data_IF_478724715409
#
_entry.id   IF_478724715409
#
_cell.length_a   1.000
_cell.length_b   1.000
_cell.length_c   1.000
_cell.angle_alpha   90.00
_cell.angle_beta   90.00
_cell.angle_gamma   90.00
#
_symmetry.space_group_name_H-M   'P 1'
#
loop_
_entity.id
_entity.type
_entity.pdbx_description
1 polymer ?
#
# COMPACT_ATOMS: atom_id res chain seq x y z
N UNK A 1 -46.46 -19.05 41.97
CA UNK A 1 -46.14 -19.61 40.38
C UNK A 1 -45.92 -18.36 39.65
N UNK A 2 -44.54 -18.06 39.39
CA UNK A 2 -44.33 -16.77 38.22
C UNK A 2 -43.23 -17.81 37.33
N UNK A 3 -43.50 -17.95 36.19
CA UNK A 3 -42.72 -18.99 35.25
C UNK A 3 -41.59 -18.10 34.92
N UNK A 4 -39.91 -19.02 34.77
CA UNK A 4 -38.90 -18.23 34.36
C UNK A 4 -39.53 -18.79 32.45
N UNK A 5 -39.23 -17.93 31.91
CA UNK A 5 -38.63 -18.44 30.39
C UNK A 5 -37.10 -17.77 30.02
N UNK A 6 -36.35 -18.72 29.99
CA UNK A 6 -35.12 -18.15 29.46
C UNK A 6 -35.22 -17.33 27.97
N UNK A 7 -34.29 -16.30 27.91
CA UNK A 7 -34.27 -15.77 26.36
C UNK A 7 -33.64 -16.21 26.27
N UNK A 8 -33.58 -16.53 24.18
CA UNK A 8 -32.71 -17.06 23.61
C UNK A 8 -31.34 -16.54 23.30
N UNK A 9 -30.38 -15.87 23.43
CA UNK A 9 -29.57 -14.99 22.97
C UNK A 9 -29.14 -15.24 21.74
N UNK A 10 -30.07 -14.94 20.93
CA UNK A 10 -29.49 -14.70 18.93
C UNK A 10 -28.35 -14.04 19.61
N UNK A 11 -27.24 -15.07 19.04
CA UNK A 11 -25.70 -14.40 18.47
C UNK A 11 -25.58 -14.67 16.86
N UNK A 12 -25.87 -13.40 17.20
CA UNK A 12 -26.04 -12.50 15.50
C UNK A 12 -24.24 -12.74 14.95
N UNK A 13 -24.16 -13.39 14.51
CA UNK A 13 -22.75 -13.30 13.74
C UNK A 13 -23.15 -12.79 12.69
N UNK A 14 -22.54 -11.09 12.96
CA UNK A 14 -22.19 -10.55 11.61
C UNK A 14 -21.26 -10.97 11.11
N UNK A 15 -21.08 -11.95 9.94
CA UNK A 15 -20.40 -11.92 8.80
C UNK A 15 -20.33 -10.85 8.03
N UNK A 16 -19.41 -9.75 8.09
CA UNK A 16 -18.98 -8.96 7.15
C UNK A 16 -18.10 -9.83 6.11
N UNK A 17 -19.51 -10.03 5.52
CA UNK A 17 -19.30 -10.52 4.07
C UNK A 17 -18.70 -8.99 2.93
N UNK A 18 -17.67 -9.22 2.77
CA UNK A 18 -17.04 -8.86 1.94
C UNK A 18 -17.06 -9.31 0.88
N UNK A 19 -18.26 -9.13 0.27
CA UNK A 19 -18.80 -9.16 -1.18
C UNK A 19 -17.62 -9.18 -2.24
N UNK A 20 -16.54 -10.02 -2.12
CA UNK A 20 -16.08 -10.27 -3.11
C UNK A 20 -16.72 -10.76 -4.13
N UNK A 21 -16.48 -10.12 -5.72
CA UNK A 21 -16.97 -10.56 -6.92
C UNK A 21 -16.68 -11.51 -6.93
N UNK A 22 -18.53 -12.28 -7.42
CA UNK A 22 -18.29 -13.20 -7.31
C UNK A 22 -18.36 -13.93 -9.29
N UNK A 23 -17.03 -14.33 -9.78
CA UNK A 23 -17.36 -14.50 -11.29
C UNK A 23 -17.48 -15.60 -11.39
N UNK A 24 -18.39 -16.14 -12.60
CA UNK A 24 -18.61 -17.19 -13.24
C UNK A 24 -17.80 -17.17 -14.55
N UNK A 25 -16.91 -18.27 -14.94
CA UNK A 25 -16.37 -18.35 -15.94
C UNK A 25 -17.00 -18.38 -17.31
N UNK A 26 -18.26 -18.07 -17.46
CA UNK A 26 -19.05 -17.66 -18.33
C UNK A 26 -19.00 -16.00 -19.00
N UNK A 27 -19.06 -15.24 -17.54
CA UNK A 27 -18.71 -14.00 -17.38
C UNK A 27 -17.51 -13.40 -17.73
N UNK A 28 -16.42 -14.41 -17.53
CA UNK A 28 -15.19 -13.73 -17.59
C UNK A 28 -14.96 -13.64 -19.11
N UNK A 29 -13.89 -12.73 -19.64
CA UNK A 29 -13.16 -12.16 -20.72
C UNK A 29 -12.06 -13.17 -20.51
N UNK A 30 -11.52 -13.74 -19.72
CA UNK A 30 -10.65 -14.59 -19.70
C UNK A 30 -10.54 -16.19 -20.75
N UNK A 31 -11.76 -16.91 -20.31
CA UNK A 31 -11.98 -17.54 -20.91
C UNK A 31 -12.76 -17.91 -22.10
N UNK A 32 -11.69 -18.47 -23.10
CA UNK A 32 -12.37 -17.93 -24.57
C UNK A 32 -13.27 -19.57 -24.62
N UNK A 33 -13.92 -19.58 -26.22
CA UNK A 33 -15.14 -20.51 -26.58
C UNK A 33 -14.28 -21.82 -26.25
N UNK A 34 -14.80 -22.88 -25.69
CA UNK A 34 -13.90 -24.00 -26.01
C UNK A 34 -14.19 -24.80 -27.42
N UNK A 35 -13.81 -25.99 -27.46
CA UNK A 35 -13.57 -26.66 -28.79
C UNK A 35 -15.00 -27.25 -29.39
N UNK A 36 -15.89 -27.48 -28.03
CA UNK A 36 -17.32 -28.19 -28.26
C UNK A 36 -18.12 -27.96 -27.12
N UNK A 37 -19.33 -28.80 -27.30
CA UNK A 37 -20.08 -28.10 -25.64
C UNK A 37 -20.21 -29.28 -24.56
N UNK A 38 -19.22 -30.07 -24.92
CA UNK A 38 -18.24 -30.93 -23.91
C UNK A 38 -17.71 -29.96 -23.01
N UNK A 39 -16.71 -29.55 -23.35
CA UNK A 39 -15.49 -28.70 -23.05
C UNK A 39 -16.18 -27.13 -23.27
N UNK A 40 -16.97 -25.94 -22.78
CA UNK A 40 -17.28 -25.18 -23.61
C UNK A 40 -16.71 -24.15 -23.43
N UNK A 41 -15.51 -23.50 -22.35
CA UNK A 41 -14.43 -22.82 -22.02
C UNK A 41 -13.16 -22.92 -22.44
N UNK A 42 -12.40 -21.84 -22.23
CA UNK A 42 -10.67 -22.70 -22.18
C UNK A 42 -10.14 -21.47 -21.62
N UNK A 43 -9.15 -21.27 -20.75
CA UNK A 43 -7.89 -20.39 -20.40
C UNK A 43 -6.95 -21.00 -20.84
N UNK A 44 -6.62 -20.01 -22.02
CA UNK A 44 -5.27 -20.40 -22.93
C UNK A 44 -4.14 -19.90 -21.51
N UNK A 45 -3.01 -20.75 -21.24
CA UNK A 45 -1.60 -20.84 -20.87
C UNK A 45 -0.49 -20.12 -21.19
N UNK A 46 -0.31 -21.10 -22.19
CA UNK A 46 0.92 -20.35 -23.24
C UNK A 46 0.53 -20.93 -24.78
N UNK A 47 1.35 -19.96 -25.81
CA UNK A 47 1.40 -20.85 -27.34
C UNK A 47 2.88 -20.85 -27.12
N UNK A 48 2.93 -21.52 -28.77
CA UNK A 48 4.26 -21.70 -29.01
C UNK A 48 5.23 -20.76 -29.42
N UNK A 49 4.40 -19.66 -29.67
CA UNK A 49 5.32 -18.53 -29.89
C UNK A 49 6.08 -17.65 -28.58
N UNK A 50 4.70 -18.29 -27.54
CA UNK A 50 5.60 -17.41 -26.02
C UNK A 50 7.08 -18.01 -25.95
N UNK A 51 8.36 -16.91 -25.57
CA UNK A 51 9.20 -17.31 -24.80
C UNK A 51 9.46 -18.33 -23.80
N UNK A 52 8.54 -18.73 -22.70
CA UNK A 52 8.07 -19.46 -21.58
C UNK A 52 7.27 -20.74 -22.35
N UNK A 53 7.19 -20.75 -23.03
CA UNK A 53 5.84 -22.35 -24.02
C UNK A 53 6.37 -23.61 -23.31
N UNK A 54 7.91 -23.69 -23.05
CA UNK A 54 8.39 -24.69 -22.40
C UNK A 54 8.52 -25.19 -21.40
N UNK A 55 8.95 -23.53 -20.68
CA UNK A 55 8.42 -23.48 -19.21
C UNK A 55 7.32 -24.26 -18.18
N UNK A 56 7.53 -24.66 -17.22
CA UNK A 56 6.67 -25.36 -16.48
C UNK A 56 5.35 -24.52 -16.73
N UNK A 57 3.81 -24.52 -16.48
CA UNK A 57 2.64 -23.72 -16.45
C UNK A 57 1.78 -24.09 -15.23
N UNK A 58 1.52 -23.26 -14.46
CA UNK A 58 0.79 -23.24 -13.24
C UNK A 58 -0.84 -22.88 -13.64
N UNK A 59 -2.07 -23.54 -12.71
CA UNK A 59 -3.43 -22.56 -13.08
C UNK A 59 -3.56 -22.95 -11.53
N UNK A 60 -3.91 -21.96 -10.68
CA UNK A 60 -4.81 -22.01 -9.36
C UNK A 60 -6.05 -21.10 -9.56
N UNK A 61 -7.08 -21.55 -8.75
CA UNK A 61 -8.25 -21.32 -9.38
C UNK A 61 -8.71 -21.51 -7.72
N UNK A 62 -9.84 -20.31 -7.15
CA UNK A 62 -10.36 -20.96 -5.95
C UNK A 62 -11.74 -20.50 -6.02
N UNK A 63 -12.30 -21.93 -6.14
CA UNK A 63 -13.47 -21.95 -6.83
C UNK A 63 -14.82 -21.94 -5.37
N UNK A 64 -15.88 -21.36 -5.74
CA UNK A 64 -17.10 -21.11 -4.49
C UNK A 64 -17.96 -21.62 -4.80
N UNK A 65 -18.40 -21.95 -6.26
CA UNK A 65 -19.24 -22.73 -6.25
C UNK A 65 -19.26 -24.03 -7.67
N UNK A 66 -20.08 -24.91 -7.89
CA UNK A 66 -19.95 -25.71 -8.68
C UNK A 66 -21.70 -25.87 -9.54
N UNK A 67 -21.72 -26.17 -10.29
CA UNK A 67 -23.18 -26.89 -10.47
C UNK A 67 -23.28 -28.50 -9.90
N UNK A 68 -24.75 -28.64 -9.88
CA UNK A 68 -25.10 -29.55 -8.87
C UNK A 68 -24.96 -30.63 -9.15
N UNK A 69 -24.48 -31.02 -11.04
CA UNK A 69 -23.44 -32.39 -11.36
C UNK A 69 -22.61 -32.08 -11.22
N UNK A 70 -21.68 -30.91 -10.47
CA UNK A 70 -20.58 -30.89 -10.50
C UNK A 70 -19.64 -30.10 -11.97
N UNK A 71 -18.64 -30.20 -12.14
CA UNK A 71 -17.58 -29.61 -13.18
C UNK A 71 -16.46 -29.98 -13.20
N UNK A 72 -15.88 -30.21 -14.09
CA UNK A 72 -14.73 -31.26 -14.83
C UNK A 72 -13.65 -30.03 -15.45
N UNK A 73 -11.98 -30.11 -15.35
CA UNK A 73 -11.15 -29.59 -15.92
C UNK A 73 -10.42 -30.18 -16.45
N UNK A 74 -9.86 -30.49 -17.86
CA UNK A 74 -8.80 -31.19 -18.54
C UNK A 74 -7.57 -30.32 -18.84
N UNK A 75 -6.85 -30.74 -18.84
CA UNK A 75 -5.22 -30.41 -19.53
C UNK A 75 -5.22 -30.86 -21.00
N UNK A 76 -4.98 -29.56 -21.56
CA UNK A 76 -4.76 -29.92 -23.34
C UNK A 76 -3.62 -28.83 -23.51
N UNK A 77 -2.91 -30.05 -23.90
CA UNK A 77 -1.19 -29.97 -24.91
C UNK A 77 -0.58 -30.14 -25.82
N UNK A 78 -0.11 -29.48 -26.27
CA UNK A 78 0.65 -30.22 -27.71
C UNK A 78 2.00 -31.43 -26.90
N UNK A 79 2.19 -31.50 -27.86
CA UNK A 79 3.61 -32.95 -28.27
C UNK A 79 4.81 -32.07 -28.96
N UNK A 80 6.16 -33.05 -28.81
CA UNK A 80 6.90 -32.50 -29.61
C UNK A 80 6.83 -33.02 -30.98
N UNK A 81 5.58 -33.70 -31.71
CA UNK A 81 5.58 -33.67 -32.72
C UNK A 81 3.98 -32.84 -33.57
N UNK A 82 3.99 -31.86 -32.76
CA UNK A 82 3.21 -30.76 -32.77
C UNK A 82 1.43 -31.47 -32.48
N UNK A 83 1.23 -32.14 -32.13
CA UNK A 83 0.07 -33.68 -32.26
C UNK A 83 -0.49 -32.49 -30.78
N UNK A 84 -2.00 -32.47 -30.45
CA UNK A 84 -2.74 -32.33 -29.45
C UNK A 84 -2.67 -33.57 -28.45
N UNK A 85 -2.64 -33.56 -27.06
CA UNK A 85 -2.21 -34.42 -26.56
C UNK A 85 -3.75 -33.96 -25.43
N UNK A 86 -4.59 -34.54 -25.27
CA UNK A 86 -6.16 -34.35 -24.20
C UNK A 86 -5.83 -34.97 -22.81
N UNK A 87 -5.73 -34.19 -21.61
CA UNK A 87 -5.98 -35.05 -20.42
C UNK A 87 -7.31 -35.47 -20.22
N UNK A 88 -7.07 -36.48 -19.15
CA UNK A 88 -8.25 -37.18 -18.75
C UNK A 88 -9.14 -35.72 -18.30
N UNK A 89 -10.61 -35.54 -17.93
CA UNK A 89 -10.90 -34.95 -16.90
C UNK A 89 -11.16 -35.09 -15.48
N UNK A 90 -10.61 -34.11 -14.70
CA UNK A 90 -10.39 -34.12 -13.68
C UNK A 90 -11.61 -33.66 -13.18
N UNK A 91 -12.46 -34.15 -11.92
CA UNK A 91 -13.48 -32.87 -11.28
C UNK A 91 -12.45 -31.72 -10.47
N UNK A 92 -13.45 -30.89 -10.52
CA UNK A 92 -13.05 -29.81 -9.71
C UNK A 92 -13.56 -29.73 -8.04
N UNK A 93 -13.54 -29.39 -7.18
CA UNK A 93 -13.93 -29.38 -6.15
C UNK A 93 -13.84 -28.00 -5.19
N UNK A 94 -14.84 -27.88 -4.32
CA UNK A 94 -14.57 -26.47 -3.80
C UNK A 94 -13.46 -25.78 -2.92
N UNK A 95 -13.13 -24.43 -3.21
CA UNK A 95 -12.14 -24.14 -2.83
C UNK A 95 -11.05 -24.11 -3.58
N UNK A 96 -9.55 -24.47 -3.24
CA UNK A 96 -8.24 -24.02 -4.16
C UNK A 96 -7.79 -25.61 -4.85
N UNK A 97 -8.25 -25.03 -6.33
CA UNK A 97 -7.74 -26.19 -7.13
C UNK A 97 -6.39 -25.73 -7.71
N UNK A 98 -5.34 -26.25 -7.45
CA UNK A 98 -3.76 -26.09 -8.26
C UNK A 98 -3.40 -27.05 -9.26
N UNK A 99 -2.62 -26.45 -10.30
CA UNK A 99 -2.93 -27.72 -11.47
C UNK A 99 -1.19 -27.42 -11.78
N UNK A 100 -0.64 -28.17 -11.85
CA UNK A 100 1.40 -28.14 -12.90
C UNK A 100 1.19 -29.01 -13.88
N UNK A 101 1.34 -27.93 -14.76
CA UNK A 101 1.91 -28.79 -16.21
C UNK A 101 3.19 -28.15 -16.40
N UNK A 102 4.23 -29.98 -16.00
CA UNK A 102 5.58 -29.86 -15.91
C UNK A 102 6.21 -29.30 -16.79
N UNK A 103 7.81 -28.55 -17.00
CA UNK A 103 8.42 -28.53 -17.98
C UNK A 103 8.77 -29.37 -18.89
N UNK A 104 9.07 -29.01 -20.63
CA UNK A 104 9.43 -29.79 -21.43
C UNK A 104 10.38 -29.09 -22.08
N UNK A 105 11.67 -29.37 -23.01
CA UNK A 105 12.30 -29.39 -23.80
C UNK A 105 11.83 -28.55 -25.36
N UNK A 106 11.09 -28.34 -25.43
CA UNK A 106 10.10 -27.78 -27.15
C UNK A 106 8.62 -27.07 -26.73
N UNK A 107 8.98 -26.04 -27.93
CA UNK A 107 7.91 -25.08 -27.54
C UNK A 107 6.29 -25.56 -27.36
N UNK A 108 5.46 -25.28 -27.18
CA UNK A 108 4.25 -25.81 -26.72
C UNK A 108 2.63 -24.95 -26.36
N UNK A 109 1.90 -25.53 -26.95
CA UNK A 109 0.76 -24.86 -26.25
C UNK A 109 0.00 -25.83 -24.70
N UNK A 110 -0.33 -24.98 -23.82
CA UNK A 110 -0.85 -25.38 -22.96
C UNK A 110 -2.42 -24.65 -22.83
N UNK A 111 -3.47 -25.29 -22.58
CA UNK A 111 -4.84 -24.88 -22.05
C UNK A 111 -5.48 -25.58 -21.34
N UNK A 112 -6.10 -24.85 -20.11
CA UNK A 112 -6.84 -25.66 -19.54
C UNK A 112 -8.74 -25.43 -19.60
N UNK A 113 -9.24 -26.84 -19.67
CA UNK A 113 -10.20 -26.49 -20.48
C UNK A 113 -11.52 -26.56 -19.63
N UNK A 114 -12.57 -26.57 -19.47
CA UNK A 114 -13.83 -26.60 -18.45
C UNK A 114 -14.56 -26.78 -19.15
N UNK A 115 -15.82 -27.91 -18.48
CA UNK A 115 -16.70 -28.73 -18.89
C UNK A 115 -18.16 -27.60 -19.06
N UNK A 116 -18.04 -26.58 -17.77
CA UNK A 116 -19.05 -25.87 -17.32
C UNK A 116 -18.85 -24.38 -17.12
N UNK A 117 -19.45 -23.54 -18.03
CA UNK A 117 -19.19 -21.51 -17.95
C UNK A 117 -19.72 -21.56 -16.22
N UNK A 118 -20.90 -21.93 -15.82
CA UNK A 118 -21.43 -21.87 -14.44
C UNK A 118 -20.31 -22.37 -13.31
N UNK A 119 -19.15 -22.41 -13.45
CA UNK A 119 -18.35 -22.71 -12.51
C UNK A 119 -17.99 -21.26 -11.66
N UNK A 120 -18.31 -20.88 -10.14
CA UNK A 120 -17.70 -19.91 -9.81
C UNK A 120 -16.58 -19.61 -9.09
N UNK A 121 -15.80 -18.58 -9.21
CA UNK A 121 -14.79 -18.39 -8.65
C UNK A 121 -14.42 -16.83 -7.94
N UNK A 122 -13.37 -17.16 -7.18
CA UNK A 122 -12.83 -15.61 -6.69
C UNK A 122 -11.62 -14.81 -6.79
N UNK A 123 -10.67 -16.41 -6.91
CA UNK A 123 -9.23 -15.86 -6.85
C UNK A 123 -8.88 -16.87 -8.54
N UNK A 124 -8.12 -16.15 -9.26
CA UNK A 124 -7.60 -17.21 -10.62
C UNK A 124 -6.38 -16.55 -10.83
N UNK A 125 -4.88 -17.49 -10.75
CA UNK A 125 -3.44 -17.05 -10.85
C UNK A 125 -3.17 -17.99 -12.27
N UNK A 126 -2.27 -17.77 -12.56
CA UNK A 126 -2.02 -18.68 -13.91
C UNK A 126 -0.03 -18.15 -14.00
N UNK A 127 0.71 -18.84 -13.46
CA UNK A 127 1.90 -18.95 -13.32
C UNK A 127 2.20 -17.69 -11.88
N UNK A 128 1.60 -17.89 -11.15
CA UNK A 128 2.29 -17.11 -10.28
C UNK A 128 1.31 -15.63 -10.06
N UNK A 129 1.23 -14.93 -11.43
CA UNK A 129 0.21 -14.01 -12.08
C UNK A 129 -1.15 -13.97 -11.45
N UNK A 130 -1.49 -13.30 -10.65
CA UNK A 130 -3.06 -13.05 -10.69
C UNK A 130 -3.69 -12.41 -12.12
N UNK A 131 -5.22 -13.06 -12.06
CA UNK A 131 -5.72 -12.82 -13.13
C UNK A 131 -7.00 -11.92 -12.88
N UNK A 132 -7.86 -11.01 -13.59
CA UNK A 132 -9.03 -10.88 -12.75
C UNK A 132 -9.54 -10.73 -14.05
N UNK A 133 -11.23 -10.79 -14.00
CA UNK A 133 -12.05 -10.80 -15.36
C UNK A 133 -12.40 -9.68 -15.46
N UNK A 134 -12.30 -8.61 -16.68
CA UNK A 134 -12.31 -7.16 -17.21
C UNK A 134 -13.87 -6.77 -16.20
N UNK A 135 -15.25 -7.74 -16.15
CA UNK A 135 -16.23 -7.06 -14.86
C UNK A 135 -15.80 -6.91 -13.66
N UNK A 136 -14.37 -6.82 -13.08
CA UNK A 136 -14.06 -7.16 -11.89
C UNK A 136 -13.21 -5.64 -11.81
N UNK A 137 -12.89 -5.20 -12.90
CA UNK A 137 -12.32 -3.55 -12.99
C UNK A 137 -13.18 -2.24 -13.36
N UNK A 138 -12.92 -1.64 -12.27
CA UNK A 138 -13.49 -0.02 -12.49
C UNK A 138 -13.41 0.46 -13.51
N UNK A 139 -14.26 0.51 -14.44
CA UNK A 139 -14.44 1.15 -15.68
C UNK A 139 -15.13 2.70 -15.83
N UNK A 140 -14.36 3.17 -16.55
CA UNK A 140 -15.43 4.59 -16.77
C UNK A 140 -16.25 4.57 -18.19
N UNK A 141 -17.48 5.13 -17.62
CA UNK A 141 -18.67 5.21 -18.51
C UNK A 141 -18.73 6.19 -20.05
N UNK A 142 -18.55 5.96 -20.92
CA UNK A 142 -18.18 6.24 -22.05
C UNK A 142 -18.82 7.52 -21.97
N UNK A 143 -20.17 7.52 -21.89
CA UNK A 143 -20.83 9.05 -21.57
C UNK A 143 -20.56 10.05 -21.01
N UNK A 144 -19.32 9.84 -19.96
CA UNK A 144 -18.52 10.46 -19.10
C UNK A 144 -17.01 10.81 -19.18
N UNK A 145 -16.60 10.44 -20.51
CA UNK A 145 -15.50 9.95 -21.10
C UNK A 145 -15.19 11.44 -21.64
N UNK A 146 -14.17 12.12 -21.53
CA UNK A 146 -13.55 13.69 -21.88
C UNK A 146 -13.52 13.69 -23.48
N UNK A 147 -12.53 12.44 -23.73
CA UNK A 147 -12.13 11.92 -24.83
C UNK A 147 -12.93 11.88 -26.10
N UNK A 148 -13.84 11.39 -25.88
CA UNK A 148 -15.53 10.69 -27.01
C UNK A 148 -16.17 12.07 -26.87
N UNK A 149 -16.43 11.92 -28.47
CA UNK A 149 -17.07 13.12 -28.52
C UNK A 149 -18.76 12.92 -28.92
N UNK A 150 -19.15 13.89 -28.75
CA UNK A 150 -20.98 13.31 -29.30
C UNK A 150 -20.80 12.77 -30.50
N UNK A 151 -21.46 11.45 -31.05
CA UNK A 151 -21.76 10.72 -32.50
C UNK A 151 -22.86 11.60 -33.20
N UNK A 152 -23.02 11.48 -34.25
CA UNK A 152 -24.17 11.52 -35.04
C UNK A 152 -25.45 12.03 -35.41
N UNK A 153 -25.74 11.17 -34.06
CA UNK A 153 -27.65 10.70 -33.61
C UNK A 153 -27.76 9.95 -32.67
N UNK A 154 -29.12 9.73 -32.26
CA UNK A 154 -29.16 8.87 -30.87
C UNK A 154 -28.69 7.35 -31.16
N UNK A 155 -28.97 6.80 -32.03
CA UNK A 155 -28.79 5.40 -32.44
C UNK A 155 -27.15 5.36 -32.39
N UNK A 156 -26.07 5.88 -32.52
CA UNK A 156 -24.69 6.50 -32.81
C UNK A 156 -23.97 7.32 -31.82
N UNK A 157 -24.54 7.50 -30.44
CA UNK A 157 -24.09 8.86 -29.53
C UNK A 157 -22.70 8.94 -29.39
N UNK A 158 -21.48 8.60 -29.84
CA UNK A 158 -20.70 8.46 -29.66
C UNK A 158 -19.91 7.83 -30.28
N UNK A 159 -18.89 8.93 -30.31
CA UNK A 159 -17.76 8.96 -31.55
C UNK A 159 -15.95 9.29 -30.97
N UNK A 160 -15.30 8.55 -31.37
CA UNK A 160 -13.72 8.57 -31.65
C UNK A 160 -13.21 9.11 -33.14
N UNK A 161 -12.45 10.07 -33.22
CA UNK A 161 -12.15 10.29 -34.45
C UNK A 161 -10.79 9.70 -34.38
N UNK A 162 -10.23 8.72 -35.56
CA UNK A 162 -9.05 8.04 -35.67
C UNK A 162 -8.15 8.78 -36.45
N UNK A 163 -8.55 9.29 -37.47
CA UNK A 163 -7.89 10.36 -38.58
C UNK A 163 -9.04 11.28 -39.56
N UNK A 164 -8.14 12.52 -39.63
CA UNK A 164 -8.94 13.37 -40.91
C UNK A 164 -7.93 12.83 -41.94
N UNK A 165 -8.47 13.95 -43.43
CA UNK A 165 -7.75 13.66 -44.46
C UNK A 165 -6.71 14.96 -44.49
N UNK A 166 -6.72 15.85 -43.26
CA UNK A 166 -5.61 16.34 -43.28
C UNK A 166 -4.39 16.07 -42.66
N UNK A 167 -4.61 15.00 -41.86
CA UNK A 167 -3.62 14.25 -41.61
C UNK A 167 -2.44 13.55 -42.60
N UNK A 168 -0.87 13.45 -42.41
CA UNK A 168 -0.23 13.45 -43.21
C UNK A 168 -0.22 11.46 -43.40
N UNK A 169 -0.99 10.82 -42.18
CA UNK A 169 -0.94 9.60 -42.76
C UNK A 169 -2.30 8.83 -42.23
N UNK A 170 -3.04 9.61 -42.80
CA UNK A 170 -4.92 9.30 -43.50
C UNK A 170 -5.02 8.09 -44.00
N UNK A 171 -4.26 7.81 -44.91
CA UNK A 171 -3.64 6.75 -45.86
C UNK A 171 -3.92 5.60 -45.14
N UNK A 172 -2.80 5.33 -44.43
CA UNK A 172 -2.44 4.43 -43.60
C UNK A 172 -3.66 3.59 -42.46
N UNK A 173 -3.03 2.18 -42.30
CA UNK A 173 -4.14 1.77 -41.42
C UNK A 173 -3.95 2.15 -39.96
N UNK A 174 -5.63 1.97 -39.89
CA UNK A 174 -6.07 2.81 -38.35
C UNK A 174 -6.28 1.71 -37.59
N UNK A 175 -6.34 2.06 -36.32
CA UNK A 175 -6.67 1.02 -35.25
C UNK A 175 -7.24 1.63 -34.15
N UNK A 176 -8.12 0.51 -33.42
CA UNK A 176 -8.85 0.99 -32.38
C UNK A 176 -8.57 0.13 -30.95
N UNK A 177 -8.40 0.10 -29.79
CA UNK A 177 -8.21 -0.81 -28.94
C UNK A 177 -9.14 -0.67 -27.78
N UNK A 178 -10.00 -1.15 -27.55
CA UNK A 178 -10.64 -0.83 -26.28
C UNK A 178 -10.91 -2.13 -25.45
N UNK A 179 -10.72 -2.09 -24.20
CA UNK A 179 -10.30 -3.33 -23.01
C UNK A 179 -12.40 -2.82 -21.55
N UNK A 180 -13.04 -3.42 -22.55
CA UNK A 180 -13.99 -3.20 -21.83
C UNK A 180 -14.84 -3.76 -20.61
N UNK A 181 -14.93 -3.31 -19.46
CA UNK A 181 -15.54 -3.96 -18.39
C UNK A 181 -16.48 -4.05 -17.61
N UNK A 182 -17.75 -3.27 -18.75
CA UNK A 182 -18.85 -3.88 -18.65
C UNK A 182 -19.52 -3.03 -19.92
N UNK A 183 -20.68 -3.84 -20.14
CA UNK A 183 -21.68 -3.68 -21.08
C UNK A 183 -23.49 -3.36 -20.69
N UNK A 184 -24.18 -2.68 -21.19
CA UNK A 184 -25.48 -2.39 -20.64
C UNK A 184 -26.34 -4.26 -20.79
N UNK A 185 -27.40 -4.46 -20.72
CA UNK A 185 -28.04 -5.64 -20.77
C UNK A 185 -28.08 -5.92 -21.93
N UNK A 186 -28.67 -5.32 -23.00
CA UNK A 186 -29.19 -5.49 -24.40
C UNK A 186 -27.82 -5.62 -25.58
N UNK A 187 -26.72 -5.82 -24.42
CA UNK A 187 -25.56 -5.69 -25.57
C UNK A 187 -25.26 -3.96 -26.21
N UNK A 188 -23.72 -4.04 -26.42
CA UNK A 188 -23.72 -2.83 -27.23
C UNK A 188 -22.38 -3.15 -28.33
N UNK A 189 -22.51 -2.09 -29.44
CA UNK A 189 -22.39 -2.14 -31.02
C UNK A 189 -21.33 -0.98 -30.69
N UNK A 190 -20.39 -1.62 -31.65
CA UNK A 190 -19.60 -0.59 -32.27
C UNK A 190 -19.64 -0.58 -34.10
N UNK A 191 -19.53 0.99 -34.81
CA UNK A 191 -18.85 0.60 -36.13
C UNK A 191 -17.64 1.41 -37.02
N UNK A 192 -17.36 0.69 -37.54
CA UNK A 192 -16.41 2.20 -38.63
C UNK A 192 -17.04 2.62 -39.29
N UNK A 193 -16.86 4.03 -39.39
CA UNK A 193 -17.00 5.02 -40.53
C UNK A 193 -15.90 5.68 -40.90
N UNK A 194 -16.27 5.42 -42.31
CA UNK A 194 -15.15 6.12 -43.05
C UNK A 194 -15.31 6.74 -44.23
N UNK A 195 -14.72 7.42 -45.09
CA UNK A 195 -14.61 8.32 -45.93
C UNK A 195 -13.78 7.44 -47.35
N UNK A 196 -14.58 6.97 -48.04
CA UNK A 196 -14.05 6.55 -49.73
C UNK A 196 -13.30 7.67 -51.04
N UNK A 197 -13.20 7.23 -52.14
CA UNK A 197 -11.96 8.09 -52.57
C UNK A 197 -12.77 9.05 -52.78
N UNK A 198 -13.84 8.85 -53.63
CA UNK A 198 -15.05 10.09 -53.74
C UNK A 198 -15.64 10.97 -52.76
N UNK A 199 -14.84 10.96 -51.25
CA UNK A 199 -15.37 11.61 -50.75
C UNK A 199 -16.15 11.72 -49.72
N UNK A 200 -17.55 10.63 -50.53
CA UNK A 200 -18.38 9.81 -49.54
C UNK A 200 -17.82 9.10 -48.36
N UNK A 201 -19.32 9.12 -47.43
CA UNK A 201 -19.00 8.58 -46.00
C UNK A 201 -19.50 7.26 -46.37
N UNK A 202 -18.95 6.08 -45.75
CA UNK A 202 -19.10 4.88 -46.05
C UNK A 202 -19.24 4.22 -44.07
N UNK A 203 -20.56 4.07 -44.19
CA UNK A 203 -21.00 4.04 -42.67
C UNK A 203 -21.00 1.90 -42.70
N UNK A 204 -19.92 1.51 -41.75
CA UNK A 204 -19.92 0.30 -41.89
C UNK A 204 -21.16 -0.50 -40.96
N UNK A 205 -21.17 -2.10 -40.99
CA UNK A 205 -22.03 -2.68 -40.14
C UNK A 205 -22.49 -2.48 -38.45
N UNK A 206 -22.96 -2.22 -38.24
CA UNK A 206 -23.05 -2.46 -36.42
C UNK A 206 -21.95 -4.13 -36.16
N UNK A 207 -20.73 -4.06 -35.54
CA UNK A 207 -20.02 -5.21 -34.65
C UNK A 207 -20.69 -5.07 -33.31
N UNK A 208 -20.45 -5.98 -32.48
CA UNK A 208 -20.95 -5.84 -31.36
C UNK A 208 -19.89 -6.01 -30.29
N UNK A 209 -19.41 -5.45 -29.28
CA UNK A 209 -18.33 -5.56 -28.41
C UNK A 209 -18.44 -6.93 -27.71
N UNK A 210 -17.42 -7.04 -27.06
CA UNK A 210 -17.75 -8.01 -25.65
C UNK A 210 -16.64 -7.28 -24.79
N UNK A 211 -16.91 -8.16 -23.74
CA UNK A 211 -15.98 -7.52 -22.40
C UNK A 211 -14.67 -8.40 -22.73
N UNK A 212 -13.72 -7.54 -22.37
CA UNK A 212 -12.41 -7.45 -22.06
C UNK A 212 -11.90 -6.79 -23.66
N UNK A 213 -10.95 -6.91 -23.80
CA UNK A 213 -9.87 -6.53 -25.45
C UNK A 213 -10.50 -6.69 -26.70
N UNK A 214 -11.23 -5.50 -26.85
CA UNK A 214 -11.83 -5.38 -28.55
C UNK A 214 -10.81 -4.61 -29.60
N UNK A 215 -10.50 -5.69 -30.25
CA UNK A 215 -8.92 -4.77 -31.36
C UNK A 215 -9.61 -4.33 -32.56
N UNK A 216 -10.07 -3.31 -33.56
CA UNK A 216 -10.17 -3.54 -34.62
C UNK A 216 -9.47 -2.46 -35.62
N UNK A 217 -9.17 -3.09 -36.45
CA UNK A 217 -7.74 -2.54 -37.66
C UNK A 217 -8.63 -2.23 -39.13
N UNK A 218 -8.80 -1.10 -39.39
CA UNK A 218 -9.31 -0.53 -40.48
C UNK A 218 -7.76 -0.44 -41.59
N UNK A 219 -8.17 -1.47 -42.82
CA UNK A 219 -6.73 -1.76 -43.98
C UNK A 219 -6.26 -0.13 -44.40
N UNK A 220 -5.15 0.42 -44.89
CA UNK A 220 -4.74 0.89 -45.38
C UNK A 220 -4.78 1.34 -46.73
N UNK A 221 -5.20 2.42 -47.24
CA UNK A 221 -5.55 2.98 -48.95
C UNK A 221 -4.74 3.75 -49.32
N UNK A 222 -4.95 4.32 -50.83
CA UNK A 222 -4.17 4.94 -51.50
C UNK A 222 -4.52 6.77 -51.60
N UNK A 223 -5.49 7.07 -50.58
CA UNK A 223 -5.95 8.20 -50.60
C UNK A 223 -5.95 9.13 -49.12
N UNK A 224 -5.66 10.07 -48.87
CA UNK A 224 -6.51 10.92 -47.59
C UNK A 224 -8.17 10.06 -47.52
N UNK A 225 -8.10 10.51 -46.13
CA UNK A 225 -9.70 9.97 -46.14
C UNK A 225 -9.61 9.94 -44.53
N UNK A 226 -11.24 10.24 -43.89
CA UNK A 226 -11.43 9.74 -42.26
C UNK A 226 -11.73 8.90 -41.92
N UNK A 227 -11.49 8.68 -40.43
CA UNK A 227 -11.44 7.18 -40.41
C UNK A 227 -12.48 7.62 -38.90
N UNK A 228 -13.24 6.94 -38.75
CA UNK A 228 -14.36 7.29 -37.30
C UNK A 228 -15.04 5.95 -36.58
N UNK A 229 -14.82 5.59 -35.21
CA UNK A 229 -15.22 4.79 -34.34
C UNK A 229 -16.29 5.33 -33.48
N UNK A 230 -17.51 4.49 -34.16
CA UNK A 230 -18.66 5.26 -32.89
C UNK A 230 -19.49 4.20 -32.38
N UNK A 231 -19.84 4.14 -31.29
CA UNK A 231 -20.64 3.11 -30.16
C UNK A 231 -22.23 3.82 -30.44
N UNK A 232 -22.46 2.60 -29.74
CA UNK A 232 -24.00 2.58 -30.11
C UNK A 232 -24.71 3.11 -28.68
N UNK A 233 -24.00 3.32 -27.51
CA UNK A 233 -24.42 3.34 -26.32
C UNK A 233 -23.37 4.11 -25.43
N UNK A 234 -23.52 4.76 -24.54
CA UNK A 234 -22.73 5.51 -23.40
C UNK A 234 -23.27 4.71 -22.07
N UNK A 235 -23.07 4.28 -21.75
CA UNK A 235 -23.12 3.06 -20.73
C UNK A 235 -21.97 1.82 -21.05
N UNK A 236 -21.58 1.92 -21.96
CA UNK A 236 -20.03 0.80 -22.07
C UNK A 236 -19.23 1.53 -21.06
N UNK A 237 -18.65 0.36 -20.60
CA UNK A 237 -17.55 0.81 -19.42
C UNK A 237 -16.24 0.30 -19.59
N UNK A 238 -15.49 0.92 -19.83
CA UNK A 238 -13.66 0.48 -20.18
C UNK A 238 -12.66 1.12 -19.26
N UNK A 239 -11.75 0.53 -18.95
CA UNK A 239 -10.78 0.46 -18.66
C UNK A 239 -9.38 1.34 -19.37
N UNK A 240 -9.72 1.28 -20.46
CA UNK A 240 -8.57 1.81 -21.78
C UNK A 240 -9.06 1.40 -23.28
N UNK A 241 -9.20 2.94 -23.56
CA UNK A 241 -9.54 3.20 -24.93
C UNK A 241 -8.21 3.78 -25.49
N UNK A 242 -7.79 3.46 -27.13
CA UNK A 242 -6.86 3.96 -27.85
C UNK A 242 -6.89 3.80 -29.78
N UNK A 243 -6.46 4.54 -29.82
CA UNK A 243 -6.49 4.93 -31.40
C UNK A 243 -5.64 5.23 -31.82
N UNK A 244 -4.67 4.56 -33.18
CA UNK A 244 -3.49 4.30 -33.48
C UNK A 244 -2.64 3.97 -32.51
N UNK A 245 -2.95 3.45 -31.49
CA UNK A 245 -1.66 3.34 -30.66
C UNK A 245 -1.46 4.24 -29.55
N UNK A 246 -2.24 5.32 -29.30
CA UNK A 246 -2.68 6.63 -28.65
C UNK A 246 -3.82 6.67 -27.77
N UNK A 247 -3.42 6.87 -26.63
CA UNK A 247 -4.41 6.65 -25.39
C UNK A 247 -5.89 7.80 -25.18
N UNK A 248 -7.06 7.45 -25.63
CA UNK A 248 -7.95 8.53 -25.37
C UNK A 248 -7.89 8.96 -24.05
N UNK A 249 -7.97 10.04 -23.57
CA UNK A 249 -8.26 10.57 -22.59
C UNK A 249 -9.88 10.57 -21.62
N UNK A 250 -10.30 9.72 -20.78
CA UNK A 250 -11.37 9.63 -20.44
C UNK A 250 -11.36 10.47 -18.93
N UNK A 251 -10.50 10.74 -18.27
CA UNK A 251 -10.83 11.28 -16.90
C UNK A 251 -10.53 12.97 -17.47
N UNK A 252 -11.33 14.06 -17.93
CA UNK A 252 -11.32 15.11 -17.99
C UNK A 252 -10.66 15.31 -16.66
N UNK A 253 -9.04 15.79 -16.46
CA UNK A 253 -8.10 16.06 -15.92
C UNK A 253 -8.87 17.57 -15.46
N UNK A 254 -9.89 17.63 -14.77
CA UNK A 254 -11.04 18.17 -14.52
C UNK A 254 -11.03 19.04 -12.50
N UNK A 255 -10.21 18.52 -12.42
CA UNK A 255 -9.40 18.64 -11.04
C UNK A 255 -7.90 19.24 -11.31
N UNK A 256 -7.54 20.42 -10.75
CA UNK A 256 -5.71 20.37 -10.44
C UNK A 256 -5.54 19.94 -9.91
N UNK A 257 -4.42 18.65 -10.21
CA UNK A 257 -3.93 18.25 -9.20
C UNK A 257 -2.48 18.82 -9.15
N UNK A 258 -1.95 19.91 -8.32
CA UNK A 258 -1.07 20.93 -8.35
C UNK A 258 0.06 20.57 -7.56
N UNK A 259 0.34 19.29 -6.39
CA UNK A 259 1.32 18.57 -6.30
C UNK A 259 1.75 17.30 -7.21
N UNK A 260 0.82 16.40 -8.01
CA UNK A 260 1.05 14.99 -8.51
C UNK A 260 1.10 13.89 -7.50
N UNK A 261 0.07 13.96 -6.73
CA UNK A 261 -0.13 13.16 -5.28
C UNK A 261 -1.04 12.19 -6.20
N UNK A 262 -2.00 12.15 -7.05
CA UNK A 262 -2.84 11.25 -7.00
C UNK A 262 -4.40 11.84 -6.62
N UNK A 263 -4.49 12.47 -5.55
CA UNK A 263 -5.54 13.49 -5.17
C UNK A 263 -5.69 14.90 -5.79
N UNK A 264 -7.42 14.95 -6.38
CA UNK A 264 -7.77 15.99 -7.14
C UNK A 264 -7.83 16.98 -6.07
N UNK A 265 -7.21 18.42 -6.00
CA UNK A 265 -6.85 19.46 -5.35
C UNK A 265 -8.17 19.99 -4.55
N UNK A 266 -9.55 19.90 -5.09
CA UNK A 266 -11.20 20.01 -4.84
C UNK A 266 -11.44 19.01 -3.06
N UNK A 267 -10.47 18.26 -3.41
CA UNK A 267 -11.19 16.68 -2.31
C UNK A 267 -9.23 16.72 -1.67
N UNK A 268 -8.59 16.98 -2.01
CA UNK A 268 -7.35 16.89 -1.70
C UNK A 268 -7.16 17.39 0.15
N UNK A 269 -7.21 16.84 1.08
CA UNK A 269 -6.34 18.10 2.32
C UNK A 269 -5.76 18.40 2.34
N UNK A 270 -4.62 17.87 1.71
CA UNK A 270 -2.83 18.93 1.49
C UNK A 270 -2.62 19.26 -0.25
N UNK A 271 -2.81 20.14 -0.48
CA UNK A 271 -2.22 20.33 -2.05
C UNK A 271 -0.73 21.10 -1.48
N UNK A 272 0.23 19.82 -1.67
CA UNK A 272 1.51 20.25 -1.80
C UNK A 272 2.24 18.75 -0.72
N UNK A 273 2.77 19.27 0.32
CA UNK A 273 2.92 17.85 0.57
C UNK A 273 3.18 18.03 2.69
N UNK A 274 2.82 16.91 2.89
CA UNK A 274 2.58 16.34 4.29
C UNK A 274 4.09 16.42 4.98
N UNK A 275 4.21 17.71 6.06
CA UNK A 275 5.39 17.24 6.66
C UNK A 275 5.74 16.10 7.63
N UNK A 276 6.73 15.88 8.55
CA UNK A 276 6.62 14.78 9.78
C UNK A 276 5.44 14.83 10.66
N UNK A 277 5.32 16.10 11.23
CA UNK A 277 3.70 16.75 11.78
C UNK A 277 2.80 16.40 10.99
N UNK A 278 2.19 15.84 9.75
CA UNK A 278 0.65 15.74 9.19
C UNK A 278 0.30 17.48 9.18
N UNK A 279 1.00 18.13 9.50
CA UNK A 279 0.63 19.16 8.71
C UNK A 279 1.14 19.85 7.04
N UNK A 280 -0.23 20.87 6.52
CA UNK A 280 0.38 20.64 5.20
C UNK A 280 1.05 21.68 4.79
N UNK A 281 2.25 21.60 3.88
CA UNK A 281 3.54 22.73 3.85
C UNK A 281 3.92 23.42 4.86
N UNK A 282 4.09 22.47 6.19
CA UNK A 282 4.19 22.52 7.25
C UNK A 282 6.20 22.74 7.46
N UNK A 283 6.36 23.23 9.12
CA UNK A 283 7.62 23.64 8.81
C UNK A 283 8.52 22.23 9.26
N UNK A 284 7.48 21.02 9.17
CA UNK A 284 8.62 19.96 9.85
C UNK A 284 9.20 19.76 11.38
N UNK A 285 9.61 19.02 12.06
CA UNK A 285 10.13 19.11 12.86
C UNK A 285 11.12 19.85 13.56
N UNK A 286 10.47 21.38 13.72
CA UNK A 286 11.57 22.25 13.90
C UNK A 286 11.45 22.78 15.55
N UNK A 287 10.21 22.30 16.23
CA UNK A 287 10.42 22.66 17.76
C UNK A 287 11.66 21.66 18.26
N UNK A 288 11.20 22.44 19.43
CA UNK A 288 11.84 21.23 20.74
C UNK A 288 11.25 20.14 20.78
N UNK A 289 10.16 19.54 21.04
CA UNK A 289 9.78 18.28 20.78
C UNK A 289 9.29 17.85 19.22
N UNK A 290 10.31 18.25 18.36
CA UNK A 290 9.63 18.01 16.99
C UNK A 290 8.63 19.08 16.36
N UNK A 291 7.49 18.36 16.98
CA UNK A 291 6.02 18.70 15.43
C UNK A 291 5.24 19.64 16.73
N UNK A 292 6.15 20.11 18.32
CA UNK A 292 5.12 21.01 19.37
C UNK A 292 6.70 21.47 19.97
N UNK A 293 6.16 22.32 20.85
CA UNK A 293 6.88 23.24 21.69
C UNK A 293 7.02 22.34 23.33
N UNK A 294 7.46 22.71 23.82
CA UNK A 294 7.13 21.79 25.01
C UNK A 294 6.30 22.80 25.92
N UNK A 295 5.43 22.03 26.40
CA UNK A 295 4.04 22.37 26.98
C UNK A 295 4.67 23.24 28.07
N UNK A 296 3.47 24.35 28.45
CA UNK A 296 3.99 25.49 29.88
C UNK A 296 3.92 24.69 31.36
N UNK A 297 5.18 25.00 32.25
CA UNK A 297 4.74 24.41 32.95
C UNK A 297 6.11 22.65 33.15
N UNK A 298 6.32 22.47 31.80
CA UNK A 298 7.20 20.78 31.39
C UNK A 298 8.64 21.44 31.33
N UNK A 299 9.33 20.34 31.65
CA UNK A 299 11.25 20.79 31.43
C UNK A 299 10.97 19.79 30.19
N UNK A 300 10.06 18.80 29.46
CA UNK A 300 11.13 18.40 28.82
C UNK A 300 9.61 17.62 27.63
N UNK A 301 9.79 16.76 26.73
CA UNK A 301 8.69 16.58 25.89
C UNK A 301 7.94 15.12 26.84
N UNK A 302 8.40 14.48 27.64
CA UNK A 302 7.76 13.59 28.23
C UNK A 302 6.35 14.06 29.43
N UNK A 303 6.38 15.10 29.38
CA UNK A 303 5.54 16.03 30.41
C UNK A 303 6.40 16.18 31.80
N UNK A 304 7.08 16.17 32.16
CA UNK A 304 8.27 16.14 33.75
C UNK A 304 8.30 17.54 33.73
N UNK A 305 7.99 17.67 35.29
CA UNK A 305 8.21 19.63 35.88
C UNK A 305 9.81 19.25 36.10
N UNK A 306 9.91 20.72 36.28
CA UNK A 306 11.12 20.88 37.17
C UNK A 306 11.10 20.12 38.51
N UNK A 307 11.63 19.87 39.43
CA UNK A 307 11.69 19.62 40.73
C UNK A 307 12.66 20.58 41.40
N UNK A 308 12.74 21.02 43.09
CA UNK A 308 13.52 21.95 43.63
C UNK A 308 14.15 22.40 42.79
N UNK A 309 15.01 21.47 42.67
CA UNK A 309 17.00 21.66 42.00
C UNK A 309 17.11 21.70 40.82
N UNK A 310 15.82 22.29 40.13
CA UNK A 310 15.67 21.98 38.80
C UNK A 310 16.05 21.35 37.82
N UNK A 311 15.99 19.84 38.20
CA UNK A 311 16.09 18.77 37.70
C UNK A 311 14.89 18.35 37.15
N UNK A 312 14.93 18.44 35.78
CA UNK A 312 13.74 17.62 35.29
C UNK A 312 13.58 16.18 35.34
N UNK A 313 12.32 16.03 35.96
CA UNK A 313 11.26 14.73 36.48
C UNK A 313 11.64 13.57 37.79
N UNK A 314 12.78 15.32 38.47
CA UNK A 314 13.64 14.65 39.58
C UNK A 314 12.36 14.79 41.13
N UNK A 315 12.63 13.92 41.92
CA UNK A 315 12.03 13.89 43.07
C UNK A 315 11.46 14.71 44.41
N UNK A 316 12.99 16.08 44.01
CA UNK A 316 13.36 16.68 45.25
C UNK A 316 12.25 18.16 45.29
N UNK A 317 11.58 17.89 47.13
CA UNK A 317 10.63 18.40 47.31
C UNK A 317 10.36 19.83 47.58
N UNK A 318 11.88 20.05 47.86
CA UNK A 318 12.58 21.21 48.46
C UNK A 318 13.75 21.91 48.51
N UNK A 319 14.34 22.98 48.29
CA UNK A 319 15.74 23.15 48.23
C UNK A 319 15.71 24.56 49.04
N UNK A 320 14.98 24.80 50.43
CA UNK A 320 15.21 25.84 50.92
C UNK A 320 16.51 27.28 51.10
N UNK A 321 17.34 26.44 50.71
CA UNK A 321 18.23 27.65 51.01
C UNK A 321 19.38 27.21 49.59
N UNK A 322 18.71 27.03 48.34
CA UNK A 322 19.03 27.25 46.74
C UNK A 322 20.65 26.59 46.99
N UNK A 323 20.90 25.57 47.54
CA UNK A 323 22.49 25.34 47.04
C UNK A 323 22.60 24.32 46.37
N UNK A 324 21.20 23.79 45.52
CA UNK A 324 21.26 22.64 44.34
C UNK A 324 21.74 21.46 44.80
N UNK A 325 21.43 20.97 46.30
CA UNK A 325 20.91 19.92 47.22
C UNK A 325 19.28 19.43 47.67
N UNK A 326 18.65 18.53 47.70
CA UNK A 326 17.76 18.23 48.38
C UNK A 326 17.55 18.77 49.79
N UNK A 327 17.01 18.96 50.42
CA UNK A 327 16.89 19.38 52.11
C UNK A 327 16.39 18.07 52.86
N UNK A 328 15.94 17.39 52.03
CA UNK A 328 15.77 15.82 52.52
C UNK A 328 17.29 15.38 52.51
N UNK A 329 17.72 15.14 51.25
CA UNK A 329 19.25 14.80 51.61
C UNK A 329 20.58 15.99 51.99
N UNK A 330 19.85 16.79 52.20
CA UNK A 330 21.01 17.62 53.18
C UNK A 330 21.27 17.08 54.75
N UNK A 331 20.45 16.07 55.00
CA UNK A 331 21.17 15.72 56.51
C UNK A 331 21.97 14.96 56.75
N UNK A 332 23.21 14.44 55.56
CA UNK A 332 23.79 13.73 55.69
C UNK A 332 25.04 14.33 55.15
N UNK A 333 25.67 15.35 55.24
CA UNK A 333 27.46 15.56 55.46
C UNK A 333 28.07 15.22 56.83
N UNK A 334 28.83 13.72 56.46
CA UNK A 334 29.55 13.24 57.25
C UNK A 334 30.59 14.21 57.83
N UNK A 335 30.68 14.72 58.88
CA UNK A 335 31.62 15.69 58.96
C UNK A 335 33.18 15.47 59.30
N UNK A 336 33.40 14.02 58.99
CA UNK A 336 34.64 12.81 58.77
C UNK A 336 35.50 14.00 57.53
N UNK A 337 34.42 14.46 56.57
CA UNK A 337 35.03 15.07 55.09
C UNK A 337 35.92 16.26 55.72
N UNK A 338 35.69 16.98 56.35
CA UNK A 338 36.20 18.37 56.82
C UNK A 338 37.72 17.85 57.87
N UNK A 339 38.12 16.59 57.77
CA UNK A 339 38.80 16.41 58.85
C UNK A 339 39.85 16.50 58.04
N UNK A 340 41.61 17.70 58.00
CA UNK A 340 42.40 17.52 56.89
C UNK A 340 43.43 16.25 57.25
N UNK A 341 43.92 16.09 55.69
CA UNK A 341 45.42 15.10 55.88
C UNK A 341 46.22 15.32 57.42
N UNK A 342 45.92 13.53 57.62
CA UNK A 342 46.52 13.42 59.93
C UNK A 342 45.90 13.47 60.72
N UNK A 343 44.74 14.32 60.01
CA UNK A 343 43.13 13.88 61.38
C UNK A 343 42.06 12.93 61.24
N UNK A 344 41.33 12.51 62.14
CA UNK A 344 40.22 11.31 61.86
C UNK A 344 39.29 11.98 62.83
N UNK A 345 37.84 11.90 62.23
CA UNK A 345 36.74 12.79 63.18
C UNK A 345 36.78 11.57 64.00
N UNK A 346 36.42 12.23 65.06
CA UNK A 346 36.05 11.19 66.80
C UNK A 346 34.64 11.73 67.13
N UNK A 347 33.75 10.72 66.96
CA UNK A 347 32.55 10.65 66.65
C UNK A 347 31.68 11.02 68.63
N UNK A 348 32.80 10.72 69.54
CA UNK A 348 32.60 10.79 70.58
C UNK A 348 32.68 12.16 71.25
N UNK A 349 33.67 13.03 70.20
CA UNK A 349 34.29 14.03 70.73
C UNK A 349 33.40 15.87 69.59
N UNK A 350 32.56 14.99 68.32
CA UNK A 350 32.29 15.51 67.60
C UNK A 350 33.58 16.99 67.03
N UNK A 351 34.73 15.96 67.08
CA UNK A 351 36.18 16.56 66.25
C UNK A 351 36.64 15.82 66.12
N UNK A 352 37.48 16.44 64.79
CA UNK A 352 38.44 15.93 63.86
C UNK A 352 39.85 16.08 64.97
N UNK A 353 40.60 14.67 65.21
CA UNK A 353 41.38 14.66 66.11
C UNK A 353 42.55 14.64 65.34
N UNK A 354 44.07 14.05 65.80
CA UNK A 354 44.84 14.22 64.87
C UNK A 354 45.23 12.20 65.22
N UNK A 355 45.84 11.50 64.35
CA UNK A 355 45.88 9.88 64.37
C UNK A 355 46.66 9.83 65.81
N UNK A 356 46.28 9.71 66.71
CA UNK A 356 47.34 8.97 67.54
C UNK A 356 48.16 7.43 67.57
N UNK A 357 49.00 7.96 66.87
CA UNK A 357 49.96 7.01 66.95
C UNK A 357 50.89 6.96 67.95
N UNK A 358 50.36 5.53 68.60
CA UNK A 358 50.73 5.27 70.50
C UNK A 358 52.05 6.05 70.92
N UNK A 359 52.04 6.93 71.82
CA UNK A 359 52.86 7.51 72.31
C UNK A 359 53.23 8.94 72.08
N UNK A 360 53.00 9.74 70.96
CA UNK A 360 53.25 10.77 70.82
C UNK A 360 52.10 11.79 70.49
N UNK A 361 52.29 12.55 71.60
CA UNK A 361 50.70 13.67 71.47
C UNK A 361 51.57 14.67 70.14
N UNK A 362 51.30 14.74 68.87
CA UNK A 362 52.19 15.61 67.94
C UNK A 362 52.03 16.84 68.08
N UNK A 363 50.89 17.47 68.91
CA UNK A 363 50.33 18.82 69.23
C UNK A 363 51.11 19.25 70.81
N UNK A 364 51.34 18.20 71.35
CA UNK A 364 52.61 18.56 72.33
C UNK A 364 53.88 19.34 72.13
N UNK A 365 53.81 20.48 71.66
CA UNK A 365 55.10 21.31 70.92
C UNK A 365 56.49 21.61 72.21
N UNK A 366 55.94 21.66 73.52
CA UNK A 366 56.71 21.95 74.72
C UNK A 366 57.51 20.41 75.49
N UNK A 367 56.26 19.43 75.19
CA UNK A 367 56.81 18.08 75.45
C UNK A 367 56.57 17.84 77.01
N UNK A 368 55.36 18.20 77.63
CA UNK A 368 55.33 18.38 78.83
C UNK A 368 54.00 17.41 79.05
N UNK A 369 53.79 16.45 78.23
CA UNK A 369 52.68 15.19 78.08
C UNK A 369 51.29 15.50 78.18
N UNK A 370 51.39 17.06 78.05
CA UNK A 370 49.35 17.06 77.19
C UNK A 370 49.62 18.67 76.26
N UNK A 371 48.76 18.68 75.94
CA UNK A 371 48.22 19.30 74.98
C UNK A 371 47.57 20.88 75.24
N UNK A 372 48.15 21.59 75.61
CA UNK A 372 47.15 22.59 76.44
C UNK A 372 47.60 24.03 75.88
N UNK A 373 47.65 25.53 76.45
CA UNK A 373 47.52 26.41 75.89
C UNK A 373 48.76 27.06 75.82
N UNK A 374 49.47 26.40 76.24
CA UNK A 374 51.48 26.37 76.19
C UNK A 374 51.58 26.26 74.51
N UNK A 375 51.77 25.00 74.57
CA UNK A 375 51.34 24.21 72.94
C UNK A 375 51.04 25.55 71.97
N UNK A 376 49.20 25.93 72.09
CA UNK A 376 49.01 26.39 71.19
C UNK A 376 49.56 27.93 70.79
N UNK A 377 50.25 28.41 72.21
CA UNK A 377 50.78 29.29 71.83
C UNK A 377 52.45 29.76 70.87
N UNK A 378 52.73 28.44 71.49
CA UNK A 378 54.27 28.19 70.23
C UNK A 378 53.91 27.67 69.24
N UNK A 379 52.89 27.12 68.86
CA UNK A 379 52.62 26.90 67.46
C UNK A 379 52.28 28.03 66.70
N UNK A 380 51.36 28.75 67.20
CA UNK A 380 50.80 30.52 66.44
C UNK A 380 52.13 31.31 66.47
N UNK A 381 53.20 30.85 67.84
CA UNK A 381 54.50 31.69 67.39
C UNK A 381 55.36 31.30 66.05
N UNK A 382 55.32 30.62 65.70
CA UNK A 382 55.86 29.32 64.26
C UNK A 382 55.35 29.62 62.77
N UNK A 383 53.72 29.92 63.71
CA UNK A 383 52.60 29.69 62.28
C UNK A 383 52.89 30.89 60.82
N UNK A 384 52.96 30.00 60.35
CA UNK A 384 53.30 30.25 58.54
C UNK A 384 54.76 30.47 58.49
N UNK A 385 55.69 30.60 59.34
CA UNK A 385 57.09 30.47 59.25
C UNK A 385 57.76 28.97 58.39
N UNK A 386 58.67 29.13 57.27
CA UNK A 386 59.00 28.25 56.52
C UNK A 386 59.59 27.30 57.18
N UNK A 387 59.81 25.87 57.05
CA UNK A 387 60.19 25.32 58.09
C UNK A 387 61.01 23.67 57.53
#
# INVERSE_FOLDING_TARGET
MKFLTPTLVLCLLLASSLAWGQNAIDSCDLFDEGPNSTWSHVLTATTPDDPNSSSAQSLEIFITSLPAEGANYRVVKTVANGNWNNGNAVPLVLGLNSVTVSAVSFARSVKFQFDSGLVEFTELSLNGDALSCANDLDGVAMETCAGVDAGPNATWPHVVTATTPDDPNSADAQSMSIFVTALPAEGANYRVVKTVANGNWNNGNAMPLSLGLNDVTVSAVSFARSVKFQFSSGLIEFTELSVNGEVVPCVEDGCEDADGDGICDDVDPCVGALDSCGICNGPGEVYECGCSDIPEGDCDCEGNQADAVGICGGSCESDENDNGICDADEEVVDPSVYCGAGTTWNAALNQCIAEAAEDLCPADLDGDGSVSTGDLLQFLAAFGQPC
#
